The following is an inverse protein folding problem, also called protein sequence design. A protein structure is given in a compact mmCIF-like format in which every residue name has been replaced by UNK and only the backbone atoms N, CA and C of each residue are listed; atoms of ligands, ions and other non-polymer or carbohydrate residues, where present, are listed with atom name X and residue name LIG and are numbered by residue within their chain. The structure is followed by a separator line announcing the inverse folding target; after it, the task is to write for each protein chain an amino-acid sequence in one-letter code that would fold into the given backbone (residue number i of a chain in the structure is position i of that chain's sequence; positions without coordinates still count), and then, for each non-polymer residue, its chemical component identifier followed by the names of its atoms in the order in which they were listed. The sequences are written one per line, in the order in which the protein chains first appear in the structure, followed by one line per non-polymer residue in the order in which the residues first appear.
data_IF_680183191329
#
_entry.id   IF_680183191329
#
_cell.length_a   1.000
_cell.length_b   1.000
_cell.length_c   1.000
_cell.angle_alpha   90.00
_cell.angle_beta   90.00
_cell.angle_gamma   90.00
#
_symmetry.space_group_name_H-M   'P 1'
#
loop_
_entity.id
_entity.type
_entity.pdbx_description
1 polymer ?
#
# COMPACT_ATOMS: atom_id res chain seq x y z
N UNK A 1 34.00 34.02 -41.45
CA UNK A 1 34.06 34.12 -39.94
C UNK A 1 32.91 34.13 -38.95
N UNK A 2 31.75 34.51 -39.83
CA UNK A 2 30.19 33.89 -39.38
C UNK A 2 30.00 32.60 -38.95
N UNK A 3 30.33 31.46 -40.02
CA UNK A 3 29.92 29.75 -39.47
C UNK A 3 30.54 29.27 -38.21
N UNK A 4 31.78 29.77 -37.80
CA UNK A 4 32.48 29.20 -36.41
C UNK A 4 31.32 29.46 -35.28
N UNK A 5 30.52 30.92 -35.53
CA UNK A 5 30.06 31.33 -34.16
C UNK A 5 28.48 30.95 -33.77
N UNK A 6 27.78 30.03 -34.95
CA UNK A 6 26.80 29.09 -35.19
C UNK A 6 26.68 27.61 -34.70
N UNK A 7 28.04 27.53 -34.64
CA UNK A 7 28.78 25.85 -33.99
C UNK A 7 28.46 26.12 -32.59
N UNK A 8 29.00 26.71 -32.20
CA UNK A 8 29.15 27.06 -30.82
C UNK A 8 27.98 27.30 -29.55
N UNK A 9 27.03 27.81 -30.65
CA UNK A 9 25.71 28.14 -29.98
C UNK A 9 25.11 26.66 -30.03
N UNK A 10 25.43 25.87 -31.14
CA UNK A 10 24.27 24.69 -31.08
C UNK A 10 24.95 23.66 -30.45
N UNK A 11 25.80 23.42 -29.38
CA UNK A 11 26.66 22.43 -29.28
C UNK A 11 26.13 22.55 -27.14
N UNK A 12 25.92 24.22 -27.04
CA UNK A 12 25.56 24.37 -25.92
C UNK A 12 24.24 23.95 -25.67
N UNK A 13 23.04 24.40 -26.77
CA UNK A 13 21.21 23.80 -26.49
C UNK A 13 21.24 22.65 -26.39
N UNK A 14 22.16 21.65 -27.04
CA UNK A 14 22.04 20.27 -26.69
C UNK A 14 22.66 19.47 -25.69
N UNK A 15 23.09 20.35 -24.89
CA UNK A 15 23.60 19.95 -23.41
C UNK A 15 22.90 20.43 -22.37
N UNK A 16 21.42 20.83 -22.44
CA UNK A 16 20.27 21.07 -21.34
C UNK A 16 19.04 20.07 -21.20
N UNK A 17 19.35 19.27 -22.17
CA UNK A 17 18.22 17.89 -22.11
C UNK A 17 18.67 16.84 -21.23
N UNK A 18 19.58 16.98 -19.74
CA UNK A 18 19.40 16.05 -18.27
C UNK A 18 18.67 15.85 -18.25
N UNK A 19 18.03 14.41 -18.20
CA UNK A 19 17.39 13.84 -17.12
C UNK A 19 16.67 14.53 -15.70
N UNK A 20 15.28 14.58 -16.64
CA UNK A 20 14.03 14.37 -15.57
C UNK A 20 14.12 12.99 -16.05
N UNK A 21 14.49 11.97 -14.98
CA UNK A 21 14.00 10.49 -14.84
C UNK A 21 12.69 10.60 -13.66
N UNK A 22 12.09 10.64 -14.15
CA UNK A 22 10.62 10.58 -13.40
C UNK A 22 10.49 9.33 -13.24
N UNK A 23 11.29 8.51 -11.90
CA UNK A 23 10.26 7.12 -11.74
C UNK A 23 9.09 7.26 -12.11
N UNK A 24 8.48 6.64 -13.13
CA UNK A 24 7.23 6.02 -13.29
C UNK A 24 7.27 4.99 -12.52
N UNK A 25 6.72 5.15 -11.53
CA UNK A 25 5.91 3.62 -10.33
C UNK A 25 5.74 3.05 -11.79
N UNK A 26 5.35 2.08 -12.58
CA UNK A 26 4.79 1.31 -13.19
C UNK A 26 3.95 0.53 -12.82
N UNK A 27 2.07 1.01 -12.70
CA UNK A 27 1.24 -0.03 -11.93
C UNK A 27 1.44 -1.16 -12.90
N UNK A 28 1.02 -2.19 -12.00
CA UNK A 28 1.20 -3.73 -12.23
C UNK A 28 2.29 -4.36 -12.32
N UNK A 29 3.56 -3.86 -10.89
CA UNK A 29 4.21 -4.24 -10.49
C UNK A 29 3.96 -5.01 -9.14
N UNK A 30 4.02 -6.44 -9.05
CA UNK A 30 3.59 -6.84 -7.49
C UNK A 30 4.71 -6.39 -6.69
N UNK A 31 4.48 -6.09 -5.10
CA UNK A 31 5.97 -5.86 -4.38
C UNK A 31 6.38 -6.49 -3.90
N UNK A 32 7.64 -6.60 -3.90
CA UNK A 32 8.60 -7.74 -4.03
C UNK A 32 9.23 -7.39 -2.75
N UNK A 33 10.08 -8.52 -1.84
CA UNK A 33 10.61 -8.42 -0.71
C UNK A 33 11.81 -7.71 -0.59
N UNK A 34 12.24 -6.73 -0.05
CA UNK A 34 13.07 -5.68 -0.03
C UNK A 34 12.72 -4.07 -0.65
N UNK A 35 11.62 -4.31 -1.62
CA UNK A 35 11.16 -3.20 -2.00
C UNK A 35 10.35 -1.99 -0.36
N UNK A 36 10.12 -0.76 -0.50
CA UNK A 36 9.62 -0.04 0.29
C UNK A 36 8.03 -0.17 0.26
N UNK A 37 7.49 -0.23 1.46
CA UNK A 37 5.86 0.21 1.47
C UNK A 37 5.34 1.01 0.01
N UNK A 38 4.52 1.67 -0.43
CA UNK A 38 4.06 2.11 -1.86
C UNK A 38 3.35 3.23 -0.69
N UNK A 39 3.85 4.46 -1.59
CA UNK A 39 2.77 5.95 -0.66
C UNK A 39 1.59 5.28 -1.25
N UNK A 40 0.56 5.35 -0.27
CA UNK A 40 -0.94 5.37 -0.10
C UNK A 40 -1.48 5.93 0.79
N UNK A 41 -2.89 6.36 1.58
CA UNK A 41 -3.68 6.63 2.24
C UNK A 41 -4.91 6.31 2.50
N UNK A 42 -5.21 6.02 3.64
CA UNK A 42 -6.91 5.10 3.98
C UNK A 42 -6.87 5.43 5.37
N UNK A 43 -8.47 5.46 5.34
CA UNK A 43 -9.25 5.93 6.53
C UNK A 43 -9.82 4.65 7.11
N UNK A 44 -9.74 4.57 8.07
CA UNK A 44 -9.72 3.03 9.01
C UNK A 44 -11.69 3.43 9.25
N UNK A 45 -12.43 2.17 9.90
CA UNK A 45 -13.43 2.38 10.38
C UNK A 45 -13.68 3.21 11.79
N UNK A 46 -12.83 3.43 12.50
CA UNK A 46 -12.42 4.02 13.81
C UNK A 46 -12.62 5.45 13.85
N UNK A 47 -12.28 6.11 12.10
CA UNK A 47 -11.57 7.39 11.78
C UNK A 47 -10.55 7.64 12.02
N UNK A 48 -9.60 6.93 11.95
CA UNK A 48 -8.07 7.18 12.19
C UNK A 48 -6.81 7.21 10.62
N UNK A 49 -6.58 7.84 10.26
CA UNK A 49 -5.86 8.03 8.76
C UNK A 49 -5.02 7.37 9.29
N UNK A 50 -4.12 6.52 8.04
CA UNK A 50 -3.16 5.65 8.19
C UNK A 50 -2.46 6.75 7.18
N UNK A 51 -1.22 6.19 6.80
CA UNK A 51 -0.39 6.83 5.34
C UNK A 51 0.98 5.86 5.61
N UNK A 52 1.39 5.39 4.28
CA UNK A 52 2.58 4.51 3.71
C UNK A 52 3.85 4.78 4.94
N UNK A 53 3.62 6.28 4.46
CA UNK A 53 4.57 6.80 5.36
C UNK A 53 4.98 6.14 6.91
N UNK A 54 4.03 6.68 7.35
CA UNK A 54 4.09 6.16 8.79
C UNK A 54 3.99 4.99 9.05
N UNK A 55 3.69 3.82 8.48
CA UNK A 55 3.89 2.27 8.58
C UNK A 55 5.90 2.18 8.09
N UNK A 56 6.28 2.95 6.94
CA UNK A 56 7.74 2.80 6.87
C UNK A 56 8.58 3.04 8.08
N UNK A 57 7.89 3.69 8.95
CA UNK A 57 9.02 4.57 10.41
C UNK A 57 8.77 3.34 11.45
N UNK A 58 7.60 2.34 11.40
CA UNK A 58 7.15 1.78 12.75
C UNK A 58 7.19 -0.35 12.27
N UNK A 59 7.75 -1.33 13.19
CA UNK A 59 7.06 -1.96 12.66
C UNK A 59 5.92 -2.44 11.91
N UNK A 60 5.39 -2.82 11.01
CA UNK A 60 4.09 -3.01 10.24
C UNK A 60 3.91 -4.28 9.51
N UNK A 61 2.41 -4.36 9.53
CA UNK A 61 1.76 -5.53 9.01
C UNK A 61 0.77 -5.16 8.20
N UNK A 62 0.77 -5.20 6.85
CA UNK A 62 -0.05 -4.00 6.05
C UNK A 62 -0.65 -5.48 5.90
N UNK A 63 -2.53 -5.83 5.55
CA UNK A 63 -3.06 -7.00 5.21
C UNK A 63 -4.31 -6.16 4.31
N UNK A 64 -4.61 -7.25 3.05
CA UNK A 64 -5.64 -7.24 2.35
C UNK A 64 -6.21 -8.46 2.06
N UNK A 65 -7.77 -7.91 2.14
CA UNK A 65 -8.68 -9.59 2.51
C UNK A 65 -10.22 -8.68 2.13
N UNK A 66 -10.68 -10.13 1.69
CA UNK A 66 -11.95 -9.42 1.28
C UNK A 66 -12.99 -11.01 2.01
N UNK A 67 -13.90 -10.42 2.61
CA UNK A 67 -14.64 -11.09 3.94
C UNK A 67 -15.58 -12.55 2.80
N UNK A 68 -15.82 -12.60 1.76
CA UNK A 68 -16.38 -13.66 1.18
C UNK A 68 -14.78 -14.82 0.60
N UNK A 69 -14.14 -14.44 0.75
CA UNK A 69 -12.89 -15.56 0.49
C UNK A 69 -12.53 -16.50 1.38
N UNK A 70 -12.81 -17.50 1.29
CA UNK A 70 -12.29 -18.88 1.69
C UNK A 70 -11.18 -18.49 2.70
N UNK A 71 -9.87 -18.46 2.14
CA UNK A 71 -8.44 -18.42 2.59
C UNK A 71 -8.38 -17.18 3.55
N UNK A 72 -9.03 -15.81 3.25
CA UNK A 72 -9.06 -14.78 4.41
C UNK A 72 -10.19 -15.35 5.50
N UNK A 73 -11.18 -15.74 5.06
CA UNK A 73 -12.16 -16.52 6.24
C UNK A 73 -11.20 -17.01 7.21
N UNK A 74 -10.11 -17.85 7.08
CA UNK A 74 -9.00 -18.69 7.76
C UNK A 74 -7.94 -17.78 8.05
N UNK A 75 -7.82 -17.06 7.39
CA UNK A 75 -6.62 -16.14 8.24
C UNK A 75 -7.09 -15.05 9.23
N UNK A 76 -8.11 -14.36 9.38
CA UNK A 76 -8.56 -13.47 9.96
C UNK A 76 -9.28 -13.18 11.31
N UNK A 77 -9.47 -14.81 11.97
CA UNK A 77 -9.21 -15.23 13.18
C UNK A 77 -8.03 -15.17 13.70
N UNK A 78 -6.76 -15.59 12.79
CA UNK A 78 -5.37 -15.13 13.26
C UNK A 78 -4.94 -14.16 13.73
N UNK A 79 -5.51 -13.17 12.49
CA UNK A 79 -4.33 -12.07 12.53
C UNK A 79 -5.60 -11.16 13.61
N UNK A 80 -6.59 -11.25 13.59
CA UNK A 80 -7.26 -10.87 15.59
C UNK A 80 -6.49 -11.54 16.78
N UNK A 81 -5.80 -12.66 16.85
CA UNK A 81 -5.20 -13.09 18.15
C UNK A 81 -3.97 -12.23 17.99
N UNK A 82 -3.23 -12.21 16.96
CA UNK A 82 -1.91 -11.35 16.68
C UNK A 82 -1.94 -9.83 16.90
N UNK A 83 -3.43 -8.95 16.72
CA UNK A 83 -3.44 -7.83 17.12
C UNK A 83 -4.21 -7.83 18.63
N UNK A 84 -4.30 -8.85 19.44
CA UNK A 84 -4.90 -8.88 20.58
C UNK A 84 -3.38 -9.07 21.39
N UNK A 85 -2.49 -9.02 21.12
CA UNK A 85 -0.95 -9.64 21.38
C UNK A 85 -0.05 -8.50 21.26
N UNK A 86 -0.44 -7.73 19.65
CA UNK A 86 0.64 -7.23 19.10
C UNK A 86 0.42 -5.86 19.00
N UNK A 87 -0.57 -5.59 18.85
CA UNK A 87 -1.52 -4.15 18.47
C UNK A 87 -0.42 -2.74 19.65
N UNK A 88 0.74 -2.43 20.16
CA UNK A 88 1.18 -1.82 20.91
C UNK A 88 2.38 -2.06 20.13
N UNK A 89 3.17 -3.13 19.83
CA UNK A 89 4.07 -3.20 19.08
C UNK A 89 4.54 -3.25 17.96
N UNK A 90 3.48 -3.75 16.76
CA UNK A 90 3.24 -3.80 15.62
C UNK A 90 1.58 -2.78 15.14
N UNK A 91 1.77 -2.40 14.12
CA UNK A 91 1.44 -1.49 13.31
C UNK A 91 0.19 -2.75 12.55
N UNK A 92 -0.96 -2.45 13.05
CA UNK A 92 -1.55 -3.73 11.91
C UNK A 92 -2.85 -3.02 11.20
N UNK A 93 -2.35 -3.18 9.98
CA UNK A 93 -3.66 -2.26 9.32
C UNK A 93 -4.04 -3.56 8.29
N UNK A 94 -5.39 -3.46 7.89
CA UNK A 94 -6.20 -4.84 7.50
C UNK A 94 -7.29 -3.45 6.04
N UNK A 95 -7.15 -3.70 4.97
CA UNK A 95 -7.42 -2.95 4.01
C UNK A 95 -8.31 -3.89 3.35
N UNK A 96 -9.38 -3.97 2.77
CA UNK A 96 -10.33 -4.50 1.98
C UNK A 96 -9.51 -4.13 0.48
N UNK A 97 -9.59 -5.50 -0.35
CA UNK A 97 -9.42 -5.22 -1.86
C UNK A 97 -10.11 -4.10 -2.69
N UNK A 98 -11.14 -4.32 -2.52
CA UNK A 98 -12.66 -3.84 -3.34
C UNK A 98 -14.29 -4.29 -2.31
N UNK A 99 -14.06 -3.77 -1.41
CA UNK A 99 -15.67 -4.26 -0.31
C UNK A 99 -16.00 -2.78 0.28
N UNK A 100 -17.20 -2.91 0.43
CA UNK A 100 -18.19 -1.48 1.07
C UNK A 100 -18.25 -1.60 2.54
N UNK A 101 -17.94 -0.58 3.25
CA UNK A 101 -18.20 -1.00 4.88
C UNK A 101 -19.09 -1.60 5.33
N UNK A 102 -20.63 -1.65 4.87
CA UNK A 102 -21.78 -2.17 5.72
C UNK A 102 -21.53 -3.69 5.16
N UNK A 103 -20.86 -4.50 3.99
CA UNK A 103 -20.46 -5.74 4.15
C UNK A 103 -19.44 -6.57 5.41
N UNK A 104 -18.27 -4.95 5.36
CA UNK A 104 -17.11 -5.66 6.30
C UNK A 104 -17.44 -5.68 7.51
N UNK A 105 -18.40 -4.27 8.24
CA UNK A 105 -18.89 -4.06 9.48
C UNK A 105 -19.64 -5.34 9.75
N UNK A 106 -21.05 -5.60 9.29
CA UNK A 106 -21.60 -6.86 9.54
C UNK A 106 -21.10 -8.33 9.73
N UNK A 107 -19.33 -8.91 9.24
CA UNK A 107 -19.03 -9.66 9.21
C UNK A 107 -17.87 -9.60 10.42
N UNK A 108 -17.65 -8.40 10.72
CA UNK A 108 -16.96 -8.35 12.03
C UNK A 108 -17.56 -8.13 12.88
N UNK A 109 -19.05 -8.18 13.11
CA UNK A 109 -19.69 -7.85 13.89
C UNK A 109 -20.13 -9.74 14.35
N UNK A 110 -19.68 -10.46 13.63
CA UNK A 110 -20.62 -11.79 13.35
C UNK A 110 -19.41 -12.69 13.68
N UNK A 111 -18.73 -12.46 13.41
CA UNK A 111 -16.56 -12.75 13.92
C UNK A 111 -16.33 -12.49 15.68
N UNK A 112 -16.53 -11.04 16.07
CA UNK A 112 -16.69 -10.90 16.98
C UNK A 112 -15.31 -9.89 16.56
N UNK A 113 -14.83 -9.49 15.65
CA UNK A 113 -13.36 -8.66 15.41
C UNK A 113 -13.38 -7.46 15.76
N UNK A 114 -12.37 -7.01 16.38
CA UNK A 114 -11.80 -5.48 17.18
C UNK A 114 -10.72 -4.56 16.34
N UNK A 115 -10.43 -5.87 15.50
CA UNK A 115 -9.08 -4.90 14.74
C UNK A 115 -9.48 -4.09 13.72
N UNK A 116 -9.21 -2.78 13.77
CA UNK A 116 -9.36 -1.71 13.18
C UNK A 116 -9.23 -2.07 11.60
N UNK A 117 -10.13 -1.49 10.52
CA UNK A 117 -9.70 -2.42 8.91
C UNK A 117 -10.71 -0.73 8.17
N UNK A 118 -9.74 -0.83 7.14
CA UNK A 118 -10.33 -0.11 5.81
C UNK A 118 -11.17 -0.31 5.01
N UNK A 119 -12.19 0.10 4.54
CA UNK A 119 -13.53 -0.03 3.32
C UNK A 119 -12.89 0.31 2.09
N UNK A 120 -12.37 -0.38 1.28
CA UNK A 120 -12.02 0.01 -0.19
C UNK A 120 -13.34 0.32 -1.21
N UNK A 121 -13.77 0.91 -1.83
CA UNK A 121 -14.82 0.17 -3.09
C UNK A 121 -14.20 0.19 -4.16
N UNK A 122 -12.61 1.02 -4.18
CA UNK A 122 -11.60 0.12 -5.69
C UNK A 122 -10.94 -0.71 -5.44
N UNK A 123 -10.11 -1.26 -6.19
CA UNK A 123 -8.80 -1.98 -6.42
C UNK A 123 -7.47 -0.76 -6.10
N UNK A 124 -7.70 0.36 -6.14
CA UNK A 124 -6.68 1.08 -6.47
C UNK A 124 -5.24 0.98 -5.32
N UNK A 125 -5.69 0.83 -3.82
CA UNK A 125 -4.73 0.84 -3.00
C UNK A 125 -3.97 -0.39 -2.99
N UNK A 126 -5.11 -1.50 -3.53
CA UNK A 126 -4.96 -2.92 -3.19
C UNK A 126 -4.05 -3.12 -4.95
N UNK A 127 -3.85 -2.51 -5.75
CA UNK A 127 -2.74 -2.44 -7.20
C UNK A 127 -1.88 -1.79 -7.00
N UNK A 128 -1.31 -1.01 -5.83
CA UNK A 128 -0.36 -0.13 -5.46
C UNK A 128 1.12 -2.04 -4.89
N UNK A 129 0.11 -3.29 -4.64
CA UNK A 129 1.19 -4.08 -3.85
C UNK A 129 0.57 -5.30 -5.02
N UNK A 130 0.07 -5.30 -5.11
CA UNK A 130 -0.06 -6.47 -5.79
C UNK A 130 -1.37 -6.97 -6.74
N UNK A 131 -1.13 -7.37 -7.63
CA UNK A 131 -2.12 -7.67 -9.05
C UNK A 131 -3.67 -8.52 -9.04
N UNK A 132 -3.34 -9.81 -8.11
CA UNK A 132 -4.07 -11.02 -7.70
C UNK A 132 -4.15 -11.63 -6.71
N UNK A 133 -5.24 -12.04 -5.73
CA UNK A 133 -5.65 -12.90 -4.91
C UNK A 133 -5.39 -12.13 -3.48
N UNK A 134 -6.17 -12.58 -2.54
CA UNK A 134 -6.51 -11.81 -1.39
C UNK A 134 -6.23 -13.55 -0.43
N UNK A 135 -5.89 -13.95 0.87
CA UNK A 135 -5.30 -12.22 1.66
C UNK A 135 -3.73 -12.30 1.02
N UNK A 136 -3.45 -11.10 1.23
CA UNK A 136 -1.64 -10.68 0.75
C UNK A 136 -1.32 -9.88 2.17
N UNK A 137 -0.09 -10.50 3.06
CA UNK A 137 -0.05 -9.91 3.99
C UNK A 137 1.51 -9.29 3.84
N UNK A 138 1.67 -8.95 4.05
CA UNK A 138 2.78 -7.90 4.15
C UNK A 138 3.53 -7.00 5.57
N UNK A 139 4.46 -7.57 5.52
CA UNK A 139 5.76 -7.20 6.90
C UNK A 139 6.57 -6.09 6.64
N UNK A 140 7.14 -5.11 7.13
CA UNK A 140 7.78 -3.87 7.09
C UNK A 140 8.89 -3.41 8.22
N UNK A 141 9.81 -4.08 8.48
CA UNK A 141 10.29 -3.60 9.75
C UNK A 141 10.23 -2.09 9.98
N UNK A 142 10.75 -1.49 11.38
CA UNK A 142 11.06 0.08 10.95
C UNK A 142 12.37 0.10 10.31
N UNK A 143 11.85 1.35 9.11
CA UNK A 143 12.89 1.96 7.94
C UNK A 143 14.46 2.20 8.92
#
# INVERSE_FOLDING_TARGET
MKLKSIFACIVVVLGALSMVSCIKEQPGMELQVGDFLPDFEVVLNDGTTITGEQLRQVPSCVVFFHTSCPDCQQALPLLQRIYDEFADSLAIVLISRQQPEDEISAYWADQGFTMPYSAQLTREIYELFAQERVPRIYLSPAG
#
